data_IF_777426878870
#
_entry.id   IF_777426878870
#
_cell.length_a   1.000
_cell.length_b   1.000
_cell.length_c   1.000
_cell.angle_alpha   90.00
_cell.angle_beta   90.00
_cell.angle_gamma   90.00
#
_symmetry.space_group_name_H-M   'P 1'
#
loop_
_entity.id
_entity.type
_entity.pdbx_description
1 polymer ?
#
# COMPACT_ATOMS: atom_id res chain seq x y z
N UNK A 1 12.67 -59.81 32.14
CA UNK A 1 12.50 -59.10 32.82
C UNK A 1 11.03 -58.26 32.47
N UNK A 2 10.07 -58.38 32.39
CA UNK A 2 8.64 -57.27 32.06
C UNK A 2 8.89 -56.50 33.28
N UNK A 3 8.63 -55.01 33.01
CA UNK A 3 7.40 -54.65 33.85
C UNK A 3 7.80 -52.55 32.72
N UNK A 4 7.18 -52.30 32.46
CA UNK A 4 5.75 -51.78 32.45
C UNK A 4 5.42 -49.93 32.89
N UNK A 5 4.62 -49.64 32.23
CA UNK A 5 4.05 -48.37 32.73
C UNK A 5 4.38 -47.35 33.16
N UNK A 6 4.20 -46.05 32.33
CA UNK A 6 3.45 -45.51 31.81
C UNK A 6 3.25 -44.28 31.06
N UNK A 7 2.71 -43.58 30.25
CA UNK A 7 2.00 -42.23 29.68
C UNK A 7 2.66 -41.15 29.98
N UNK A 8 2.90 -40.29 29.03
CA UNK A 8 1.79 -39.09 28.71
C UNK A 8 2.47 -38.58 27.67
N UNK A 9 1.90 -38.24 26.20
CA UNK A 9 2.27 -36.98 25.15
C UNK A 9 0.73 -36.56 24.63
N UNK A 10 0.24 -36.18 25.62
CA UNK A 10 -0.64 -35.23 24.89
C UNK A 10 0.01 -34.02 25.54
N UNK A 11 -0.10 -32.76 24.63
CA UNK A 11 0.19 -31.40 24.64
C UNK A 11 1.26 -31.18 25.56
N UNK A 12 2.60 -30.10 24.73
CA UNK A 12 2.78 -29.06 25.06
C UNK A 12 3.22 -28.48 23.81
N UNK A 13 2.89 -27.55 23.29
CA UNK A 13 3.12 -26.16 22.70
C UNK A 13 4.10 -25.84 23.47
N UNK A 14 5.41 -25.28 23.10
CA UNK A 14 6.44 -24.71 24.13
C UNK A 14 5.80 -23.09 24.33
N UNK A 15 5.52 -23.09 25.68
CA UNK A 15 5.12 -22.00 26.68
C UNK A 15 6.62 -21.31 26.99
N UNK A 16 7.44 -20.36 26.27
CA UNK A 16 7.88 -18.91 27.28
C UNK A 16 9.69 -19.69 26.93
N UNK A 17 10.42 -19.43 26.06
CA UNK A 17 11.50 -18.55 26.30
C UNK A 17 10.85 -16.85 26.34
N UNK A 18 11.81 -16.62 27.98
CA UNK A 18 11.44 -15.42 28.49
C UNK A 18 12.45 -14.58 28.19
N UNK A 19 12.39 -13.77 26.76
CA UNK A 19 13.66 -12.81 27.00
C UNK A 19 13.01 -11.44 26.09
N UNK A 20 13.03 -10.12 26.80
CA UNK A 20 12.61 -9.26 27.33
C UNK A 20 11.30 -8.61 26.74
N UNK A 21 10.51 -8.25 28.08
CA UNK A 21 9.32 -7.65 27.67
C UNK A 21 9.39 -6.17 27.42
N UNK A 22 9.33 -6.46 25.78
CA UNK A 22 9.61 -5.51 24.57
C UNK A 22 8.27 -5.57 24.13
N UNK A 23 7.19 -4.90 25.11
CA UNK A 23 6.06 -4.30 24.38
C UNK A 23 4.90 -5.53 23.62
N UNK A 24 3.86 -5.72 23.32
CA UNK A 24 2.88 -5.93 22.58
C UNK A 24 2.90 -4.76 21.49
N UNK A 25 3.85 -4.48 20.69
CA UNK A 25 3.50 -3.78 19.31
C UNK A 25 2.92 -4.88 18.80
N UNK A 26 1.37 -5.28 19.30
CA UNK A 26 0.48 -4.28 19.10
C UNK A 26 1.25 -3.18 17.88
N UNK A 27 0.95 -3.66 16.85
CA UNK A 27 0.63 -2.18 16.16
C UNK A 27 -0.68 -1.99 16.39
N UNK A 28 -0.74 -1.22 17.32
CA UNK A 28 -1.58 -0.03 17.58
C UNK A 28 -0.74 0.95 17.03
N UNK A 29 -0.60 0.65 15.56
CA UNK A 29 -0.86 2.33 15.22
C UNK A 29 -1.76 2.63 15.47
N UNK A 30 -1.74 3.63 16.73
CA UNK A 30 -2.85 4.36 17.33
C UNK A 30 -2.98 5.00 15.45
N UNK A 31 -4.06 4.65 14.82
CA UNK A 31 -4.91 4.72 14.11
C UNK A 31 -5.45 6.52 15.02
N UNK A 32 -5.09 7.27 15.12
CA UNK A 32 -5.67 8.41 16.16
C UNK A 32 -6.95 8.44 14.74
N UNK A 33 -7.58 7.82 15.96
CA UNK A 33 -9.49 8.78 15.46
C UNK A 33 -8.79 9.65 16.65
N UNK A 34 -9.17 10.75 15.44
CA UNK A 34 -8.71 12.63 15.89
C UNK A 34 -7.29 12.88 16.36
N UNK A 35 -6.81 12.99 14.80
CA UNK A 35 -6.11 13.94 14.64
C UNK A 35 -6.93 14.73 13.82
N UNK A 36 -8.32 15.17 14.14
CA UNK A 36 -8.07 16.60 14.87
C UNK A 36 -6.47 16.66 15.06
N UNK A 37 -6.37 17.69 13.46
CA UNK A 37 -5.90 18.89 13.59
C UNK A 37 -7.20 19.44 14.50
N UNK A 38 -7.20 19.89 16.09
CA UNK A 38 -6.95 20.47 16.66
C UNK A 38 -5.65 22.02 16.44
N UNK A 39 -6.44 22.21 15.61
CA UNK A 39 -5.68 23.75 15.78
C UNK A 39 -6.46 23.94 17.17
N UNK A 40 -5.25 24.12 17.82
CA UNK A 40 -5.66 24.34 19.36
C UNK A 40 -6.48 26.03 18.97
N UNK A 41 -7.02 25.58 19.36
CA UNK A 41 -8.46 26.49 19.86
C UNK A 41 -8.06 27.34 21.32
N UNK A 42 -6.65 27.84 21.11
CA UNK A 42 -6.94 28.94 21.75
C UNK A 42 -7.25 29.84 21.23
N UNK A 43 -7.84 30.81 21.89
CA UNK A 43 -8.43 31.66 21.81
C UNK A 43 -7.01 32.77 22.42
N UNK A 44 -6.40 32.89 21.26
CA UNK A 44 -5.93 34.27 21.50
C UNK A 44 -6.76 35.13 20.89
N UNK A 45 -6.88 35.91 21.81
CA UNK A 45 -7.78 37.32 21.40
C UNK A 45 -6.88 38.18 21.05
N UNK A 46 -5.80 37.69 19.92
CA UNK A 46 -5.08 39.06 19.59
C UNK A 46 -4.67 38.56 17.56
N UNK A 47 -5.74 37.97 17.35
CA UNK A 47 -5.45 37.36 16.00
C UNK A 47 -6.33 38.45 14.81
N UNK A 48 -5.23 39.44 14.60
CA UNK A 48 -5.77 40.22 13.09
C UNK A 48 -7.00 39.42 12.36
N UNK A 49 -7.57 40.64 12.14
CA UNK A 49 -9.19 40.16 10.89
C UNK A 49 -8.70 39.51 9.89
N UNK A 50 -7.47 40.36 9.38
CA UNK A 50 -6.87 39.40 7.97
C UNK A 50 -6.01 37.81 8.40
N UNK A 51 -5.75 37.72 9.68
CA UNK A 51 -4.94 36.42 10.16
C UNK A 51 -6.37 35.75 10.16
N UNK A 52 -7.65 35.85 10.39
CA UNK A 52 -9.09 34.90 11.07
C UNK A 52 -9.42 34.94 9.74
N UNK A 53 -9.35 35.49 8.88
CA UNK A 53 -10.16 35.59 7.77
C UNK A 53 -9.23 34.47 6.62
N UNK A 54 -8.10 34.73 7.05
CA UNK A 54 -6.81 33.69 6.01
C UNK A 54 -7.43 32.24 6.79
N UNK A 55 -7.24 32.44 7.88
CA UNK A 55 -7.87 30.87 8.65
C UNK A 55 -8.64 30.12 8.14
N UNK A 56 -9.76 30.66 7.65
CA UNK A 56 -11.31 30.94 7.54
C UNK A 56 -10.77 30.03 6.13
N UNK A 57 -10.26 31.12 5.06
CA UNK A 57 -10.34 30.45 3.74
C UNK A 57 -9.58 29.14 3.33
N UNK A 58 -8.34 29.33 4.36
CA UNK A 58 -7.84 27.81 4.40
C UNK A 58 -8.25 26.25 4.79
N UNK A 59 -9.07 26.85 6.08
CA UNK A 59 -10.40 25.62 5.82
C UNK A 59 -11.02 25.42 5.32
N UNK A 60 -12.29 26.41 4.88
CA UNK A 60 -13.05 25.99 3.87
C UNK A 60 -12.63 25.64 2.27
N UNK A 61 -11.23 26.30 1.95
CA UNK A 61 -10.76 25.23 0.97
C UNK A 61 -9.84 23.44 1.09
N UNK A 62 -9.90 23.89 2.43
CA UNK A 62 -8.81 22.32 2.91
C UNK A 62 -9.18 21.38 2.14
N UNK A 63 -8.25 20.13 1.57
CA UNK A 63 -8.68 18.93 0.93
C UNK A 63 -9.41 18.99 -0.56
N UNK A 64 -9.03 20.49 -0.91
CA UNK A 64 -9.17 20.57 -2.54
C UNK A 64 -8.04 20.49 -3.22
N UNK A 65 -7.65 19.57 -4.29
CA UNK A 65 -6.31 19.05 -4.85
C UNK A 65 -6.07 20.22 -6.21
N UNK A 66 -4.55 21.04 -6.02
CA UNK A 66 -4.19 22.16 -6.17
C UNK A 66 -4.70 23.04 -5.89
N UNK A 67 -5.33 23.73 -4.53
CA UNK A 67 -5.56 24.93 -3.76
C UNK A 67 -4.85 25.05 -2.96
N UNK A 68 -4.10 26.03 -2.33
CA UNK A 68 -3.11 26.40 -1.21
C UNK A 68 -3.39 28.06 -1.26
N UNK A 69 -3.54 28.51 -0.10
CA UNK A 69 -4.54 29.63 0.09
C UNK A 69 -3.45 30.14 1.46
N UNK A 70 -2.71 30.95 0.76
CA UNK A 70 -1.04 31.12 2.10
C UNK A 70 -1.36 33.32 2.25
N UNK A 71 -1.34 33.67 1.06
CA UNK A 71 -1.64 35.32 0.85
C UNK A 71 -3.34 35.43 0.48
N UNK A 72 -3.32 36.78 0.64
CA UNK A 72 -4.41 37.80 -0.39
C UNK A 72 -4.15 38.06 -1.47
N UNK A 73 -3.67 37.40 -2.28
CA UNK A 73 -2.43 37.46 -4.08
C UNK A 73 -2.77 36.58 -4.43
N UNK A 74 -1.53 35.93 -5.16
CA UNK A 74 -1.43 35.16 -5.94
C UNK A 74 -1.81 33.62 -5.32
N UNK A 75 -2.32 33.62 -3.95
CA UNK A 75 -3.04 32.45 -3.72
C UNK A 75 -4.57 32.23 -4.57
N UNK A 76 -5.12 32.92 -5.25
CA UNK A 76 -6.47 33.12 -5.48
C UNK A 76 -6.51 33.17 -6.97
N UNK A 77 -5.98 32.12 -7.54
CA UNK A 77 -5.95 31.84 -8.92
C UNK A 77 -7.28 31.04 -9.74
N UNK A 78 -8.34 31.54 -9.06
CA UNK A 78 -9.87 31.72 -9.58
C UNK A 78 -10.41 29.66 -8.62
N UNK A 79 -9.22 28.95 -8.66
CA UNK A 79 -10.17 27.39 -7.94
C UNK A 79 -9.88 27.81 -6.93
N UNK A 80 -9.33 29.03 -5.80
CA UNK A 80 -9.55 29.25 -4.20
C UNK A 80 -10.88 29.50 -4.37
N UNK A 81 -11.80 30.39 -5.07
CA UNK A 81 -12.96 31.12 -5.34
C UNK A 81 -14.04 29.35 -5.78
N UNK A 82 -13.46 28.66 -7.07
CA UNK A 82 -14.81 27.57 -6.82
C UNK A 82 -14.55 26.70 -5.82
N UNK A 83 -13.27 26.66 -5.41
CA UNK A 83 -13.29 25.71 -3.89
C UNK A 83 -14.50 26.44 -2.34
N UNK A 84 -14.30 27.80 -2.78
CA UNK A 84 -14.85 27.76 -1.48
C UNK A 84 -16.66 28.14 -1.89
N UNK A 85 -16.95 28.10 -2.77
CA UNK A 85 -18.31 27.97 -3.72
C UNK A 85 -18.49 26.30 -3.88
N UNK A 86 -17.84 24.99 -4.37
CA UNK A 86 -18.32 23.90 -4.38
C UNK A 86 -18.26 23.43 -3.14
N UNK A 87 -17.96 23.62 -1.82
CA UNK A 87 -17.67 23.47 -0.77
C UNK A 87 -18.98 23.66 0.21
N UNK A 88 -19.48 24.68 0.05
CA UNK A 88 -20.95 25.15 0.63
C UNK A 88 -21.94 24.55 -0.36
N UNK A 89 -22.05 24.87 -1.67
CA UNK A 89 -22.90 24.29 -2.52
C UNK A 89 -22.41 23.53 -3.75
N UNK A 90 -21.64 22.23 -3.61
CA UNK A 90 -21.40 21.53 -4.82
C UNK A 90 -22.34 21.21 -5.74
N UNK A 91 -23.49 21.30 -5.87
CA UNK A 91 -24.24 21.00 -6.61
C UNK A 91 -24.36 22.15 -7.87
N UNK A 92 -23.74 23.53 -7.79
CA UNK A 92 -23.57 25.08 -8.26
C UNK A 92 -22.80 25.05 -9.21
N UNK A 93 -21.45 23.87 -9.19
CA UNK A 93 -20.45 23.81 -9.16
C UNK A 93 -19.63 22.84 -9.97
N UNK A 94 -19.49 21.92 -11.17
CA UNK A 94 -18.74 20.68 -11.24
C UNK A 94 -16.91 21.28 -11.15
N UNK A 95 -16.92 20.68 -9.89
CA UNK A 95 -15.04 20.36 -9.35
C UNK A 95 -13.82 19.52 -10.59
N UNK A 96 -14.31 19.09 -11.14
CA UNK A 96 -13.92 18.17 -12.33
C UNK A 96 -13.42 19.32 -13.70
N UNK A 97 -14.78 20.11 -13.91
CA UNK A 97 -14.42 21.04 -14.94
C UNK A 97 -13.97 22.21 -14.56
N UNK A 98 -14.15 22.73 -13.74
CA UNK A 98 -13.38 24.08 -13.19
C UNK A 98 -12.09 24.10 -12.57
N UNK A 99 -11.49 22.37 -12.68
CA UNK A 99 -10.06 22.49 -12.93
C UNK A 99 -9.38 22.61 -13.71
N UNK A 100 -9.94 22.03 -15.34
CA UNK A 100 -9.40 21.98 -16.34
C UNK A 100 -10.26 23.47 -17.31
N UNK A 101 -10.89 23.85 -16.51
CA UNK A 101 -10.90 25.33 -17.26
C UNK A 101 -10.13 26.51 -17.01
N UNK A 102 -10.17 27.60 -17.56
CA UNK A 102 -9.08 28.62 -17.96
C UNK A 102 -9.42 29.63 -16.55
N UNK A 103 -8.14 30.28 -15.85
CA UNK A 103 -8.35 31.25 -14.96
C UNK A 103 -9.76 32.32 -14.84
N UNK A 104 -9.35 32.70 -15.78
CA UNK A 104 -10.81 33.65 -15.61
C UNK A 104 -12.07 32.92 -15.80
N UNK A 105 -12.17 31.95 -16.86
CA UNK A 105 -13.90 31.32 -16.91
C UNK A 105 -14.11 30.63 -15.04
N UNK A 106 -13.15 29.78 -14.47
CA UNK A 106 -13.61 29.72 -13.29
C UNK A 106 -14.07 30.82 -12.18
N UNK A 107 -13.09 32.04 -12.39
CA UNK A 107 -13.55 32.96 -11.89
C UNK A 107 -14.66 33.70 -12.64
N UNK A 108 -15.31 33.81 -13.34
CA UNK A 108 -16.39 34.06 -13.97
C UNK A 108 -17.47 33.87 -13.33
N UNK A 109 -17.40 32.21 -13.71
CA UNK A 109 -18.51 31.39 -13.03
C UNK A 109 -18.62 31.37 -11.66
N UNK A 110 -17.80 31.75 -10.88
CA UNK A 110 -17.84 31.53 -9.44
C UNK A 110 -18.63 32.53 -9.07
N UNK A 111 -18.03 33.61 -9.53
CA UNK A 111 -18.87 35.20 -9.19
C UNK A 111 -20.09 35.60 -9.64
N UNK A 112 -20.44 34.91 -10.88
CA UNK A 112 -21.86 34.72 -11.00
C UNK A 112 -22.83 33.97 -10.28
N UNK A 113 -21.95 32.67 -9.99
CA UNK A 113 -22.90 31.73 -9.10
C UNK A 113 -23.00 32.68 -7.42
N UNK A 114 -22.19 33.34 -7.08
CA UNK A 114 -21.88 34.03 -5.72
C UNK A 114 -22.83 34.70 -5.90
N UNK A 115 -23.04 35.68 -7.07
CA UNK A 115 -23.63 37.10 -6.76
C UNK A 115 -25.76 36.18 -6.87
N UNK A 116 -25.76 35.60 -7.98
CA UNK A 116 -26.69 34.72 -8.60
C UNK A 116 -27.79 34.15 -7.17
N UNK A 117 -27.08 33.47 -5.98
CA UNK A 117 -27.40 32.37 -5.67
C UNK A 117 -27.51 33.27 -4.09
N UNK A 118 -26.46 34.01 -3.80
CA UNK A 118 -25.93 34.45 -2.57
C UNK A 118 -26.16 36.08 -2.31
N UNK A 119 -26.45 36.87 -3.34
CA UNK A 119 -26.53 37.92 -3.57
C UNK A 119 -25.13 39.14 -3.17
N UNK A 120 -24.31 38.14 -3.22
CA UNK A 120 -23.03 39.22 -3.36
C UNK A 120 -22.79 40.03 -4.02
N UNK A 121 -22.84 41.31 -4.14
CA UNK A 121 -22.59 42.20 -5.29
C UNK A 121 -20.97 42.00 -5.71
N UNK A 122 -20.56 41.71 -6.91
CA UNK A 122 -19.52 41.77 -7.58
C UNK A 122 -18.55 42.75 -7.52
N UNK A 123 -17.45 42.71 -6.50
CA UNK A 123 -16.53 43.76 -6.53
C UNK A 123 -15.59 43.71 -6.89
N UNK A 124 -15.20 42.66 -7.69
CA UNK A 124 -13.85 42.34 -8.54
C UNK A 124 -14.04 41.52 -10.28
N UNK A 125 -13.45 42.53 -10.88
CA UNK A 125 -13.40 41.49 -12.15
C UNK A 125 -12.33 40.06 -12.50
N UNK A 126 -12.63 39.32 -13.36
CA UNK A 126 -12.34 38.12 -13.47
C UNK A 126 -10.21 38.79 -13.86
N UNK A 127 -10.80 39.95 -14.86
CA UNK A 127 -9.11 39.99 -15.19
C UNK A 127 -8.57 40.82 -14.39
N UNK A 128 -8.95 41.18 -13.40
CA UNK A 128 -8.16 41.74 -12.55
C UNK A 128 -7.49 41.14 -10.81
N UNK A 129 -8.43 39.55 -11.14
CA UNK A 129 -7.59 38.76 -10.11
C UNK A 129 -6.48 37.70 -11.02
N UNK A 130 -6.98 37.78 -12.75
CA UNK A 130 -6.03 36.95 -12.88
C UNK A 130 -4.70 37.76 -13.63
N UNK A 131 -4.03 38.26 -13.09
CA UNK A 131 -3.16 39.24 -13.04
C UNK A 131 -1.96 38.31 -11.99
N UNK A 132 -0.20 38.83 -12.34
CA UNK A 132 0.67 38.51 -11.20
C UNK A 132 0.69 38.89 -10.01
N UNK A 133 -0.19 40.37 -10.11
CA UNK A 133 0.13 41.13 -8.89
C UNK A 133 -1.51 41.93 -8.37
N UNK A 134 -2.46 40.98 -8.20
CA UNK A 134 -3.73 41.42 -8.10
C UNK A 134 -4.04 42.56 -6.67
N UNK A 135 -5.08 43.16 -6.58
CA UNK A 135 -4.86 43.83 -5.32
C UNK A 135 -5.28 43.20 -4.17
N UNK A 136 -4.45 43.34 -2.94
CA UNK A 136 -4.62 43.06 -1.66
C UNK A 136 -5.86 43.12 -1.21
N UNK A 137 -6.34 44.86 -0.72
CA UNK A 137 -7.58 45.31 -0.77
C UNK A 137 -8.41 44.98 -0.98
N UNK A 138 -8.56 45.19 -2.14
CA UNK A 138 -9.67 44.73 -2.84
C UNK A 138 -10.33 43.18 -2.78
N UNK A 139 -9.27 41.81 -2.58
CA UNK A 139 -9.49 40.76 -2.69
C UNK A 139 -9.54 40.73 -0.89
N UNK A 140 -9.20 40.95 -0.05
CA UNK A 140 -9.68 40.96 1.41
C UNK A 140 -10.78 41.28 1.42
N UNK A 141 -11.62 42.64 0.78
CA UNK A 141 -12.84 42.82 0.81
C UNK A 141 -13.79 42.38 0.48
N UNK A 142 -13.75 41.71 -0.61
CA UNK A 142 -14.69 40.37 -1.61
C UNK A 142 -14.64 39.28 -0.82
N UNK A 143 -13.60 38.49 -0.48
CA UNK A 143 -13.54 37.55 0.46
C UNK A 143 -13.84 37.46 2.14
N UNK A 144 -13.85 39.31 2.18
CA UNK A 144 -14.80 39.49 3.39
C UNK A 144 -16.34 39.10 3.50
N UNK A 145 -16.96 40.18 2.36
CA UNK A 145 -18.21 39.65 2.09
C UNK A 145 -19.06 38.08 1.82
N UNK A 146 -17.63 37.18 0.89
CA UNK A 146 -17.88 35.78 1.00
C UNK A 146 -17.91 35.19 2.85
N UNK A 147 -16.88 35.37 3.65
CA UNK A 147 -17.13 34.95 4.56
C UNK A 147 -18.15 35.48 5.31
N UNK A 148 -18.74 36.21 5.51
CA UNK A 148 -20.29 36.69 6.10
C UNK A 148 -20.97 35.66 5.29
N UNK A 149 -21.42 35.40 4.23
CA UNK A 149 -22.47 34.50 3.80
C UNK A 149 -21.99 32.45 4.10
N UNK A 150 -20.57 32.66 4.15
CA UNK A 150 -20.00 30.76 4.22
C UNK A 150 -19.10 30.70 5.56
N UNK A 151 -20.08 30.91 7.11
CA UNK A 151 -19.50 31.20 7.92
C UNK A 151 -18.76 30.12 8.52
N UNK A 152 -19.17 28.67 8.25
CA UNK A 152 -18.96 27.77 8.68
C UNK A 152 -18.71 26.54 7.61
N UNK A 153 -17.95 26.27 7.24
CA UNK A 153 -17.91 25.26 6.32
C UNK A 153 -18.57 23.88 6.49
N UNK A 154 -19.46 22.92 5.58
CA UNK A 154 -19.92 21.68 6.13
C UNK A 154 -18.93 21.02 6.54
N UNK A 155 -19.57 19.91 7.67
CA UNK A 155 -18.40 18.71 8.04
C UNK A 155 -17.94 17.93 7.20
N UNK A 156 -18.92 17.20 5.67
CA UNK A 156 -18.76 16.46 5.36
C UNK A 156 -18.08 17.71 4.33
N UNK A 157 -17.24 17.07 3.41
CA UNK A 157 -16.58 17.29 2.19
C UNK A 157 -17.03 17.38 0.92
N UNK A 158 -17.50 17.65 -0.10
CA UNK A 158 -18.02 17.53 -0.92
C UNK A 158 -17.42 16.16 -1.92
N UNK A 159 -16.01 16.23 -1.99
CA UNK A 159 -15.10 15.28 -3.00
C UNK A 159 -14.64 13.94 -1.94
N UNK A 160 -15.36 13.61 -0.94
CA UNK A 160 -15.09 12.88 0.22
C UNK A 160 -16.30 11.90 -0.19
N UNK A 161 -15.51 10.48 -0.91
CA UNK A 161 -16.45 9.71 -1.22
C UNK A 161 -15.97 8.68 -0.25
N UNK A 162 -17.05 8.01 0.66
CA UNK A 162 -16.65 7.43 1.37
C UNK A 162 -16.54 6.10 1.07
N UNK A 163 -17.41 5.42 -0.15
CA UNK A 163 -17.16 4.10 -1.26
C UNK A 163 -15.78 3.97 -1.66
N UNK A 164 -15.13 5.16 -2.31
CA UNK A 164 -13.94 4.93 -2.32
C UNK A 164 -12.75 4.91 -1.19
N UNK A 165 -13.02 5.27 0.13
CA UNK A 165 -12.21 5.33 1.00
C UNK A 165 -12.09 3.87 1.53
N UNK A 166 -13.54 3.26 1.84
CA UNK A 166 -13.85 1.77 2.05
C UNK A 166 -13.20 0.84 0.98
N UNK A 167 -13.40 0.99 -0.39
CA UNK A 167 -12.05 0.20 -1.61
C UNK A 167 -10.68 0.14 -0.93
N UNK A 168 -10.47 1.86 -0.41
CA UNK A 168 -8.96 1.69 -0.15
C UNK A 168 -8.39 1.42 1.03
N UNK A 169 -9.25 0.98 1.99
CA UNK A 169 -9.18 0.23 2.79
C UNK A 169 -8.97 -0.91 2.67
N UNK A 170 -10.05 -1.42 2.11
CA UNK A 170 -10.30 -3.14 1.49
C UNK A 170 -8.72 -3.66 1.26
N UNK A 171 -8.67 -2.90 0.01
CA UNK A 171 -7.39 -3.47 -0.43
C UNK A 171 -6.00 -2.89 0.39
N UNK A 172 -6.05 -1.84 1.26
CA UNK A 172 -4.34 -1.92 2.02
C UNK A 172 -4.96 -3.46 3.09
N UNK A 173 -5.69 -3.72 3.44
CA UNK A 173 -5.91 -4.74 4.37
C UNK A 173 -5.38 -6.40 3.56
N UNK A 174 -5.65 -6.40 2.49
CA UNK A 174 -5.66 -7.75 1.52
C UNK A 174 -4.28 -7.85 1.11
N UNK A 175 -3.46 -6.43 0.79
CA UNK A 175 -2.32 -6.13 0.54
C UNK A 175 -1.38 -6.34 1.71
N UNK A 176 -1.78 -6.21 2.89
CA UNK A 176 -0.79 -6.26 4.37
C UNK A 176 -1.11 -8.04 4.49
N UNK A 177 -2.25 -8.41 4.11
CA UNK A 177 -2.06 -9.80 4.45
C UNK A 177 -1.23 -10.57 3.65
N UNK A 178 -1.41 -10.28 2.00
CA UNK A 178 -0.24 -10.78 1.16
C UNK A 178 1.52 -10.58 1.91
N UNK A 179 1.74 -9.67 1.81
CA UNK A 179 3.11 -8.92 2.07
C UNK A 179 3.38 -9.75 3.62
N UNK A 180 2.60 -10.10 4.36
CA UNK A 180 3.01 -10.54 6.00
C UNK A 180 2.92 -12.58 5.24
N UNK A 181 2.18 -13.27 4.50
CA UNK A 181 2.17 -14.25 3.70
C UNK A 181 3.15 -14.51 2.99
N UNK A 182 4.09 -13.41 2.50
CA UNK A 182 5.08 -13.79 1.62
C UNK A 182 5.94 -14.10 2.89
N UNK A 183 6.16 -12.81 3.59
CA UNK A 183 7.40 -12.89 4.55
C UNK A 183 7.47 -14.05 5.23
N UNK A 184 6.40 -14.62 6.06
CA UNK A 184 6.20 -15.89 6.49
C UNK A 184 6.92 -17.18 5.47
N UNK A 185 6.69 -17.41 4.26
CA UNK A 185 6.68 -18.00 3.37
C UNK A 185 8.21 -18.24 2.76
N UNK A 186 8.44 -17.06 2.47
CA UNK A 186 10.13 -16.45 2.58
C UNK A 186 10.92 -17.10 3.95
N UNK A 187 11.07 -17.17 5.13
CA UNK A 187 10.98 -17.62 5.93
C UNK A 187 11.28 -19.05 6.16
N UNK A 188 10.22 -19.59 6.24
CA UNK A 188 9.73 -20.75 6.08
C UNK A 188 10.80 -21.54 4.79
N UNK A 189 11.30 -21.06 3.88
CA UNK A 189 12.03 -21.19 2.70
C UNK A 189 13.08 -20.85 2.99
N UNK A 190 13.91 -19.77 3.92
CA UNK A 190 15.10 -19.57 4.24
C UNK A 190 15.39 -20.74 5.24
N UNK A 191 14.80 -21.17 6.09
CA UNK A 191 15.27 -22.21 7.15
C UNK A 191 15.60 -22.97 6.60
N UNK A 192 15.47 -23.46 4.90
CA UNK A 192 16.27 -24.85 4.33
C UNK A 192 15.41 -26.08 5.43
N UNK A 193 14.66 -26.08 6.14
CA UNK A 193 14.01 -27.29 6.58
C UNK A 193 13.13 -27.77 5.58
N UNK A 194 13.19 -28.08 4.61
CA UNK A 194 13.16 -28.77 3.42
C UNK A 194 12.53 -30.09 4.55
N UNK A 195 11.52 -30.66 4.00
CA UNK A 195 10.90 -32.23 4.96
C UNK A 195 12.36 -32.82 4.30
N UNK A 196 12.64 -33.81 4.74
CA UNK A 196 13.56 -34.87 4.51
C UNK A 196 13.32 -35.38 2.66
N UNK A 197 13.96 -35.57 2.20
CA UNK A 197 13.54 -35.52 0.77
C UNK A 197 12.52 -36.87 0.56
N UNK A 198 12.47 -37.85 1.06
CA UNK A 198 11.28 -39.13 1.81
C UNK A 198 10.00 -37.90 1.84
N UNK A 199 10.14 -37.29 2.71
CA UNK A 199 8.61 -36.52 3.04
C UNK A 199 7.99 -35.68 2.26
N UNK A 200 9.12 -34.90 1.04
CA UNK A 200 9.17 -34.20 -0.02
C UNK A 200 8.38 -35.56 -0.63
N UNK A 201 9.02 -36.25 -1.66
CA UNK A 201 8.42 -37.71 -1.96
C UNK A 201 6.62 -37.85 -1.66
N UNK A 202 6.92 -38.14 -0.52
CA UNK A 202 5.62 -38.56 0.35
C UNK A 202 4.52 -37.64 0.08
N UNK A 203 4.52 -36.07 0.00
CA UNK A 203 3.74 -34.80 -0.07
C UNK A 203 3.34 -34.95 -1.65
N UNK A 204 4.63 -35.00 -2.57
CA UNK A 204 4.42 -35.04 -3.78
C UNK A 204 3.84 -36.60 -4.45
N UNK A 205 3.79 -37.26 -4.12
CA UNK A 205 2.99 -38.88 -4.11
C UNK A 205 1.64 -38.53 -3.78
N UNK A 206 1.68 -38.08 -2.60
CA UNK A 206 -0.18 -37.56 -2.15
C UNK A 206 -0.99 -36.51 -2.96
N UNK A 207 -0.17 -35.65 -3.01
CA UNK A 207 -0.62 -34.33 -4.38
C UNK A 207 -0.87 -35.17 -5.65
N UNK A 208 0.11 -36.06 -6.07
CA UNK A 208 -0.31 -36.33 -7.37
C UNK A 208 -1.54 -37.13 -7.29
N UNK A 209 -1.60 -38.31 -6.22
CA UNK A 209 -2.76 -39.11 -5.70
C UNK A 209 -3.86 -38.29 -5.69
N UNK A 210 -3.87 -37.22 -5.07
CA UNK A 210 -5.17 -36.45 -4.93
C UNK A 210 -5.56 -36.25 -5.63
N UNK A 211 -5.29 -35.45 -7.17
CA UNK A 211 -5.18 -34.34 -8.18
C UNK A 211 -5.98 -36.05 -9.30
N UNK A 212 -4.75 -37.10 -9.24
CA UNK A 212 -5.47 -38.04 -10.26
C UNK A 212 -6.74 -38.12 -9.44
N UNK A 213 -7.08 -38.80 -8.24
CA UNK A 213 -8.51 -39.22 -7.31
C UNK A 213 -9.49 -38.25 -7.70
N UNK A 214 -9.30 -37.19 -8.15
CA UNK A 214 -10.29 -35.97 -8.40
C UNK A 214 -10.65 -36.13 -9.90
N UNK A 215 -9.26 -36.19 -10.53
CA UNK A 215 -9.95 -36.32 -12.02
C UNK A 215 -10.59 -37.21 -12.99
N UNK A 216 -9.84 -38.39 -12.27
CA UNK A 216 -9.80 -39.94 -13.17
C UNK A 216 -10.68 -41.29 -11.69
N UNK A 217 -11.14 -40.58 -10.93
CA UNK A 217 -11.54 -41.45 -9.62
C UNK A 217 -10.40 -42.60 -9.21
N UNK A 218 -11.11 -43.86 -8.54
CA UNK A 218 -9.83 -44.49 -8.39
C UNK A 218 -9.41 -45.39 -9.27
N UNK A 219 -9.43 -45.39 -10.31
CA UNK A 219 -8.63 -46.15 -11.60
C UNK A 219 -7.79 -45.26 -12.12
N UNK A 220 -6.41 -45.50 -12.03
CA UNK A 220 -5.23 -44.98 -12.81
C UNK A 220 -4.83 -45.72 -13.96
N UNK A 221 -4.72 -44.92 -15.23
CA UNK A 221 -4.81 -44.92 -16.30
C UNK A 221 -3.22 -45.84 -16.57
N UNK A 222 -2.90 -46.97 -17.57
CA UNK A 222 -1.82 -47.73 -17.13
C UNK A 222 -0.55 -47.11 -17.61
N UNK A 223 -0.97 -46.35 -18.43
CA UNK A 223 0.18 -45.20 -19.14
C UNK A 223 0.79 -44.45 -17.83
N UNK A 224 -0.05 -43.73 -17.18
CA UNK A 224 0.50 -43.16 -16.00
C UNK A 224 0.50 -43.49 -14.96
N UNK A 225 0.39 -45.12 -14.58
CA UNK A 225 1.32 -45.58 -13.61
C UNK A 225 2.31 -46.37 -13.84
N UNK A 226 2.63 -46.78 -15.12
CA UNK A 226 4.10 -46.57 -16.05
C UNK A 226 4.80 -45.52 -15.69
N UNK A 227 4.57 -44.12 -16.24
CA UNK A 227 5.13 -43.24 -15.92
C UNK A 227 5.22 -42.83 -14.19
N UNK A 228 4.90 -42.97 -13.66
CA UNK A 228 4.91 -42.58 -12.23
C UNK A 228 6.12 -43.79 -11.77
N UNK A 229 6.12 -44.93 -12.08
CA UNK A 229 6.90 -46.22 -11.76
C UNK A 229 8.26 -45.54 -12.42
N UNK A 230 8.47 -45.36 -13.21
CA UNK A 230 9.65 -44.99 -14.28
C UNK A 230 10.39 -43.58 -13.70
N UNK A 231 9.50 -42.56 -13.12
CA UNK A 231 10.49 -41.28 -12.47
C UNK A 231 10.57 -42.05 -11.23
N UNK A 232 9.91 -42.82 -10.49
CA UNK A 232 10.01 -43.54 -9.00
C UNK A 232 11.67 -43.87 -8.70
N UNK A 233 11.60 -44.67 -9.60
CA UNK A 233 12.83 -45.67 -10.53
C UNK A 233 13.86 -44.55 -10.73
N UNK A 234 13.84 -43.58 -11.67
CA UNK A 234 14.91 -42.32 -11.91
C UNK A 234 15.34 -41.69 -10.55
N UNK A 235 14.57 -41.51 -10.15
CA UNK A 235 14.68 -40.76 -8.55
C UNK A 235 15.58 -41.16 -7.30
N UNK A 236 14.78 -42.79 -7.01
CA UNK A 236 16.16 -44.09 -6.05
C UNK A 236 17.25 -43.62 -7.24
N UNK A 237 17.41 -43.64 -8.44
CA UNK A 237 19.19 -44.09 -9.04
C UNK A 237 19.88 -42.63 -8.78
N UNK A 238 19.46 -41.03 -8.61
CA UNK A 238 19.53 -39.85 -8.50
C UNK A 238 19.99 -39.62 -6.86
N UNK A 239 19.18 -40.65 -6.19
CA UNK A 239 19.51 -40.60 -4.31
C UNK A 239 20.51 -41.48 -4.29
N UNK A 240 20.44 -42.60 -4.69
CA UNK A 240 22.44 -43.11 -4.62
C UNK A 240 23.15 -42.36 -5.08
N UNK A 241 22.94 -41.47 -6.47
CA UNK A 241 24.25 -41.44 -7.36
C UNK A 241 24.77 -40.26 -5.94
N UNK A 242 23.92 -39.21 -5.31
CA UNK A 242 23.86 -37.94 -4.71
C UNK A 242 24.53 -38.37 -3.36
N UNK A 243 23.88 -39.58 -2.62
CA UNK A 243 24.71 -40.66 -1.43
C UNK A 243 26.14 -40.94 -1.48
N UNK A 244 26.56 -40.92 -3.08
CA UNK A 244 27.90 -41.48 -3.25
C UNK A 244 28.82 -40.27 -3.74
N UNK A 245 28.00 -39.44 -4.19
CA UNK A 245 28.68 -37.84 -4.49
C UNK A 245 29.22 -37.52 -2.83
N UNK A 246 28.05 -37.53 -2.08
CA UNK A 246 27.72 -36.54 -0.57
C UNK A 246 29.31 -37.39 0.01
N UNK A 247 29.51 -38.75 0.16
CA UNK A 247 30.99 -39.39 0.60
C UNK A 247 32.07 -39.51 0.15
N UNK A 248 31.94 -39.29 -1.13
CA UNK A 248 33.01 -38.87 -2.04
C UNK A 248 33.46 -37.33 -1.83
N UNK A 249 33.01 -36.20 -1.63
CA UNK A 249 32.76 -35.22 -1.16
C UNK A 249 33.52 -35.15 0.22
N UNK A 250 32.90 -35.84 0.87
CA UNK A 250 33.52 -36.07 2.58
C UNK A 250 34.92 -36.83 2.46
N UNK A 251 35.37 -37.12 1.90
CA UNK A 251 36.79 -38.18 1.38
C UNK A 251 37.26 -37.27 0.76
N UNK A 252 37.22 -36.35 -0.12
CA UNK A 252 38.33 -35.34 -1.31
C UNK A 252 38.91 -34.63 -0.14
N UNK A 253 40.16 -34.64 -0.51
CA UNK A 253 41.37 -34.02 -0.53
C UNK A 253 41.09 -32.35 -0.73
N UNK A 254 41.74 -31.68 0.12
CA UNK A 254 41.21 -29.84 0.23
C UNK A 254 42.01 -29.33 -1.87
N UNK A 255 43.26 -30.32 -1.67
CA UNK A 255 43.68 -29.79 -3.18
C UNK A 255 42.94 -30.54 -4.01
N UNK A 256 42.61 -31.48 -4.05
CA UNK A 256 41.72 -32.30 -5.08
C UNK A 256 40.46 -31.48 -5.28
N UNK A 257 39.89 -31.07 -4.33
CA UNK A 257 38.51 -30.31 -4.44
C UNK A 257 39.25 -29.16 -5.40
N UNK A 258 40.47 -28.18 -4.81
CA UNK A 258 40.32 -27.20 -5.33
C UNK A 258 40.94 -27.23 -6.91
N UNK A 259 41.73 -28.48 -7.38
CA UNK A 259 41.89 -28.68 -8.71
C UNK A 259 40.60 -28.69 -9.38
N UNK A 260 39.53 -29.63 -8.90
CA UNK A 260 38.29 -29.65 -9.63
C UNK A 260 37.58 -28.54 -9.79
N UNK A 261 37.52 -27.63 -8.58
CA UNK A 261 36.94 -26.31 -9.08
C UNK A 261 37.76 -25.53 -10.12
N UNK A 262 38.77 -25.32 -10.02
CA UNK A 262 39.50 -24.75 -10.97
C UNK A 262 39.14 -25.41 -12.37
N UNK A 263 39.46 -26.48 -12.80
CA UNK A 263 38.84 -27.14 -14.15
C UNK A 263 37.56 -26.63 -14.45
N UNK A 264 37.03 -26.72 -13.60
CA UNK A 264 34.94 -26.68 -14.04
C UNK A 264 34.98 -24.87 -13.98
N UNK A 265 35.78 -24.28 -13.27
CA UNK A 265 35.50 -22.27 -13.80
C UNK A 265 35.94 -22.52 -14.93
N UNK A 266 37.53 -23.05 -15.47
CA UNK A 266 38.00 -22.95 -16.72
C UNK A 266 37.08 -23.08 -17.74
N UNK A 267 36.18 -24.70 -17.48
CA UNK A 267 34.99 -25.07 -18.68
C UNK A 267 33.54 -23.94 -18.66
N UNK A 268 33.47 -23.47 -17.30
CA UNK A 268 32.44 -22.55 -17.71
C UNK A 268 32.89 -21.39 -18.56
N UNK A 269 34.18 -20.93 -18.20
CA UNK A 269 33.93 -19.81 -19.23
C UNK A 269 34.72 -19.97 -20.80
N UNK A 270 35.34 -20.92 -20.89
CA UNK A 270 34.81 -21.49 -22.04
C UNK A 270 33.90 -21.69 -22.98
N UNK A 271 32.75 -22.47 -22.32
CA UNK A 271 31.29 -22.25 -22.35
C UNK A 271 30.37 -21.14 -23.05
N UNK A 272 30.85 -19.95 -21.98
CA UNK A 272 30.93 -18.67 -21.69
C UNK A 272 31.58 -17.80 -22.92
N UNK A 273 32.48 -17.77 -23.82
CA UNK A 273 32.61 -17.43 -24.86
C UNK A 273 31.95 -16.98 -25.95
N UNK A 274 31.49 -17.76 -26.71
CA UNK A 274 30.82 -17.76 -27.82
C UNK A 274 29.39 -16.83 -27.10
N UNK A 275 29.33 -16.77 -26.37
CA UNK A 275 27.93 -15.95 -26.07
C UNK A 275 28.34 -14.56 -25.58
N UNK A 276 29.20 -13.63 -25.32
CA UNK A 276 29.67 -12.59 -25.38
C UNK A 276 29.98 -11.83 -26.50
N UNK A 277 29.73 -12.17 -27.53
CA UNK A 277 29.18 -11.51 -28.65
C UNK A 277 27.50 -10.17 -29.05
#
# INVERSE_FOLDING_TARGET
>A
MLRSCDLEYRHTLPKKAILPSTEQSSCNINYSTHEDFDIVVGKEDNVSAREALLRWARRSTARYPGVRVNDFTSSYDGLAFSALVHRNRPDLLDWRKARNDLPRERLEIAFHIVEKEYGVTRLLDPEDVDTNEPDEKSLITYISSLYDVFRDPPAIHPLFDMESQRRVHEYRDLAQQFIYWCREKTAYLQERSFPPIIELKRLFRTCITFAVKRTFGNVLPDKVEREIKHVDVKLTDLENRINEEARRIERLHPVDAKNIVESLETEIRHLEEPYKT
#
